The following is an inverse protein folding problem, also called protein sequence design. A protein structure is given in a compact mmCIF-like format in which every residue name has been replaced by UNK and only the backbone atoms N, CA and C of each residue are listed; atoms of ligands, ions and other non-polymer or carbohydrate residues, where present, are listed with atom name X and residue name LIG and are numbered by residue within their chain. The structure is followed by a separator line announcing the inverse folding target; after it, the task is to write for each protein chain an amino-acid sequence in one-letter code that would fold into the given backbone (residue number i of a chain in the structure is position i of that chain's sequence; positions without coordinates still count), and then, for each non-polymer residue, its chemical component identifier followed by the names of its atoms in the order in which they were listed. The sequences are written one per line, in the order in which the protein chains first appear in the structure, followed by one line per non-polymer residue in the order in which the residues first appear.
data_IF_697977590573
#
_entry.id   IF_697977590573
#
_cell.length_a   1.000
_cell.length_b   1.000
_cell.length_c   1.000
_cell.angle_alpha   90.00
_cell.angle_beta   90.00
_cell.angle_gamma   90.00
#
_symmetry.space_group_name_H-M   'P 1'
#
loop_
_entity.id
_entity.type
_entity.pdbx_description
1 polymer ?
#
# COMPACT_ATOMS: atom_id res chain seq x y z
N UNK A 1 -9.60 32.02 20.47
CA UNK A 1 -8.20 32.56 20.02
C UNK A 1 -7.73 31.78 19.17
N UNK A 2 -7.60 31.79 17.86
CA UNK A 2 -7.32 30.61 16.78
C UNK A 2 -5.32 30.60 17.49
N UNK A 3 -5.04 28.66 17.02
CA UNK A 3 -3.65 28.70 17.86
C UNK A 3 -3.01 28.34 16.54
N UNK A 4 -1.36 28.72 17.27
CA UNK A 4 -0.79 28.71 16.07
C UNK A 4 -0.17 27.42 16.29
N UNK A 5 0.53 26.78 15.16
CA UNK A 5 1.32 25.46 15.32
C UNK A 5 2.39 24.93 16.08
N UNK A 6 3.12 26.14 16.70
CA UNK A 6 3.98 25.89 17.97
C UNK A 6 3.44 25.67 19.13
N UNK A 7 2.27 26.27 19.61
CA UNK A 7 1.19 25.84 20.86
C UNK A 7 0.60 24.68 20.38
N UNK A 8 -0.16 24.51 19.47
CA UNK A 8 -0.37 22.89 19.14
C UNK A 8 0.49 22.21 19.31
N UNK A 9 1.84 22.34 18.78
CA UNK A 9 2.98 21.46 18.91
C UNK A 9 3.44 21.16 20.32
N UNK A 10 3.43 22.08 21.05
CA UNK A 10 3.31 21.96 22.67
C UNK A 10 2.47 20.81 23.18
N UNK A 11 0.74 21.07 22.78
CA UNK A 11 -0.23 20.34 23.33
C UNK A 11 -0.45 19.23 22.73
N UNK A 12 0.09 19.15 21.67
CA UNK A 12 0.83 17.33 21.03
C UNK A 12 1.98 16.69 22.17
N UNK A 13 2.74 17.81 22.15
CA UNK A 13 3.99 16.60 23.22
C UNK A 13 3.35 16.58 24.77
N UNK A 14 1.78 17.83 25.02
CA UNK A 14 1.76 17.24 26.88
C UNK A 14 0.48 16.01 26.71
N UNK A 15 0.18 15.86 25.48
CA UNK A 15 -0.20 14.51 25.20
C UNK A 15 0.64 12.94 25.14
N UNK A 16 1.99 13.04 25.37
CA UNK A 16 2.76 12.08 25.06
C UNK A 16 2.81 11.79 23.12
N UNK A 17 2.59 12.88 22.51
CA UNK A 17 2.87 12.45 21.39
C UNK A 17 1.87 11.73 20.73
N UNK A 18 0.83 11.51 21.18
CA UNK A 18 -0.43 11.08 20.78
C UNK A 18 -1.58 11.13 20.49
N UNK A 19 -1.79 10.99 18.75
CA UNK A 19 -3.02 11.52 18.64
C UNK A 19 -4.23 10.52 17.95
N UNK A 20 -5.24 10.78 17.81
CA UNK A 20 -6.38 9.54 16.79
C UNK A 20 -7.26 10.96 16.44
N UNK A 21 -7.71 10.15 15.62
CA UNK A 21 -9.09 11.33 14.47
C UNK A 21 -10.33 10.35 15.10
N UNK A 22 -10.02 8.98 15.84
CA UNK A 22 -11.37 8.14 15.64
C UNK A 22 -11.23 8.45 17.43
N UNK A 23 -12.69 8.84 17.41
CA UNK A 23 -13.14 9.21 18.59
C UNK A 23 -13.67 7.85 19.37
N UNK A 24 -13.63 6.56 19.05
CA UNK A 24 -13.86 5.80 19.44
C UNK A 24 -12.70 4.56 19.61
N UNK A 25 -11.70 5.11 19.20
CA UNK A 25 -10.17 4.36 20.05
C UNK A 25 -9.25 5.23 20.85
N UNK A 26 -10.08 5.92 21.49
CA UNK A 26 -9.60 6.71 22.58
C UNK A 26 -9.32 5.65 23.94
N UNK A 27 -7.81 6.01 24.30
CA UNK A 27 -7.42 5.14 25.27
C UNK A 27 -7.16 5.85 26.68
N UNK A 28 -6.95 7.23 26.51
CA UNK A 28 -6.72 8.19 27.51
C UNK A 28 -5.92 8.92 27.15
N UNK A 29 -5.84 10.15 27.73
CA UNK A 29 -4.45 11.43 27.10
C UNK A 29 -4.04 11.54 25.68
N UNK A 30 -5.16 11.18 24.73
CA UNK A 30 -4.51 11.66 23.67
C UNK A 30 -4.72 12.76 23.18
N UNK A 31 -4.32 13.68 21.81
CA UNK A 31 -4.68 14.97 21.05
C UNK A 31 -5.84 14.05 20.33
N UNK A 32 -7.37 13.92 20.56
CA UNK A 32 -8.55 14.23 19.52
C UNK A 32 -8.27 15.41 18.24
N UNK A 33 -8.07 14.35 17.16
CA UNK A 33 -8.27 15.43 15.96
C UNK A 33 -9.47 14.92 15.13
N UNK A 34 -10.89 16.51 15.14
CA UNK A 34 -12.02 16.44 14.78
C UNK A 34 -11.75 16.32 13.27
N UNK A 35 -11.83 15.35 12.58
CA UNK A 35 -12.00 16.17 11.06
C UNK A 35 -13.24 15.86 10.60
N UNK A 36 -13.31 16.63 9.58
CA UNK A 36 -14.79 17.24 8.75
C UNK A 36 -14.49 16.26 7.33
N UNK A 37 -15.62 15.43 7.06
CA UNK A 37 -15.81 14.84 5.83
C UNK A 37 -17.35 15.09 5.01
N UNK A 38 -17.15 14.26 3.89
CA UNK A 38 -18.34 14.77 3.19
C UNK A 38 -19.73 14.40 3.53
N UNK A 39 -19.69 13.21 4.65
CA UNK A 39 -20.94 13.09 4.95
C UNK A 39 -20.70 12.81 7.06
N UNK A 40 -19.85 13.10 7.69
CA UNK A 40 -19.54 12.82 8.94
C UNK A 40 -18.68 14.13 9.23
N UNK A 41 -19.03 15.09 10.35
CA UNK A 41 -18.58 16.22 11.09
C UNK A 41 -18.03 15.24 12.55
N UNK A 42 -16.55 15.33 12.38
CA UNK A 42 -15.93 14.94 13.57
C UNK A 42 -15.79 15.94 15.06
N UNK A 43 -16.47 17.22 14.36
CA UNK A 43 -16.57 18.13 15.60
C UNK A 43 -17.66 18.01 16.70
N UNK A 44 -18.77 17.25 15.71
CA UNK A 44 -19.32 16.41 17.13
C UNK A 44 -19.36 15.95 17.75
N UNK A 45 -18.36 15.53 17.55
CA UNK A 45 -17.53 13.92 18.62
C UNK A 45 -16.45 14.51 19.84
N UNK A 46 -15.99 15.98 19.72
CA UNK A 46 -14.78 16.83 20.24
C UNK A 46 -15.16 16.76 21.86
N UNK A 47 -17.02 16.95 22.41
CA UNK A 47 -16.91 16.77 24.16
C UNK A 47 -16.70 15.50 24.33
N UNK A 48 -17.57 14.41 23.48
CA UNK A 48 -17.64 13.03 23.83
C UNK A 48 -16.17 12.64 23.70
N UNK A 49 -15.55 12.74 22.87
CA UNK A 49 -13.80 12.19 22.67
C UNK A 49 -12.78 12.63 24.34
N UNK A 50 -13.67 14.10 24.42
CA UNK A 50 -13.05 14.52 25.99
C UNK A 50 -13.59 14.00 27.20
N UNK A 51 -14.87 13.41 27.49
CA UNK A 51 -15.29 12.70 28.41
C UNK A 51 -14.45 11.16 28.08
N UNK A 52 -14.10 10.54 26.97
CA UNK A 52 -13.61 9.24 26.37
C UNK A 52 -12.34 9.26 27.55
N UNK A 53 -11.61 10.10 27.91
CA UNK A 53 -10.09 10.68 28.21
C UNK A 53 -9.47 11.08 27.71
N UNK A 54 -9.63 11.81 25.95
CA UNK A 54 -9.07 12.49 25.34
C UNK A 54 -8.20 13.41 26.22
N UNK A 55 -6.93 13.83 26.36
CA UNK A 55 -6.92 15.52 26.68
C UNK A 55 -6.92 16.56 26.04
N UNK A 56 -6.70 16.46 25.03
CA UNK A 56 -7.46 17.21 24.19
C UNK A 56 -8.42 17.26 22.98
N UNK A 57 -9.01 17.87 22.85
CA UNK A 57 -9.82 17.75 21.02
C UNK A 57 -9.48 19.09 20.18
N UNK A 58 -8.99 19.00 19.51
CA UNK A 58 -8.75 19.62 18.25
C UNK A 58 -9.95 19.90 17.27
N UNK A 59 -10.71 20.95 17.06
CA UNK A 59 -11.63 21.33 16.36
C UNK A 59 -11.57 22.64 15.21
N UNK A 60 -12.59 22.27 14.20
CA UNK A 60 -12.77 23.79 13.62
C UNK A 60 -13.54 25.11 14.12
N UNK A 61 -13.00 26.28 14.24
CA UNK A 61 -13.32 27.39 15.07
C UNK A 61 -14.79 27.81 15.04
N UNK A 62 -15.35 27.77 13.92
CA UNK A 62 -17.17 27.33 13.73
C UNK A 62 -17.31 26.26 14.18
N UNK A 63 -17.24 25.60 14.85
CA UNK A 63 -18.02 24.08 15.74
C UNK A 63 -18.66 24.39 16.85
N UNK A 64 -19.86 24.15 16.66
CA UNK A 64 -20.29 24.39 18.55
C UNK A 64 -19.49 23.67 19.67
N UNK A 65 -18.48 22.81 19.36
CA UNK A 65 -17.88 22.31 20.37
C UNK A 65 -16.71 23.75 21.03
N UNK A 66 -16.15 24.35 19.61
CA UNK A 66 -15.35 25.67 20.01
C UNK A 66 -15.73 26.97 20.92
N UNK A 67 -17.60 26.77 20.66
CA UNK A 67 -18.07 27.72 21.27
C UNK A 67 -18.19 27.39 22.90
N UNK A 68 -18.47 26.01 23.14
CA UNK A 68 -18.29 25.18 24.86
C UNK A 68 -18.02 26.06 25.77
N UNK A 69 -16.68 26.81 25.11
CA UNK A 69 -15.50 27.22 26.31
C UNK A 69 -14.96 26.09 27.32
N UNK A 70 -14.86 25.16 26.78
CA UNK A 70 -14.70 23.57 27.23
C UNK A 70 -12.86 23.55 27.54
N UNK A 71 -12.01 23.77 28.71
CA UNK A 71 -10.38 24.15 28.40
C UNK A 71 -9.87 23.11 27.92
N UNK A 72 -10.25 21.87 27.55
CA UNK A 72 -9.82 20.67 26.89
C UNK A 72 -10.11 21.06 25.31
N UNK A 73 -10.85 22.24 24.92
CA UNK A 73 -11.23 22.19 23.30
C UNK A 73 -10.58 23.18 23.02
N UNK A 74 -9.67 22.95 21.86
CA UNK A 74 -8.38 23.54 21.07
C UNK A 74 -8.90 24.01 19.51
N UNK A 75 -8.95 25.13 19.61
CA UNK A 75 -9.58 25.67 18.01
C UNK A 75 -8.41 26.33 16.83
N UNK A 76 -8.73 25.55 15.72
CA UNK A 76 -8.05 26.57 14.21
C UNK A 76 -9.33 26.22 13.56
N UNK A 77 -8.57 27.21 11.87
CA UNK A 77 -9.73 27.70 11.15
C UNK A 77 -9.87 26.42 10.66
N UNK A 78 -8.86 25.48 10.38
CA UNK A 78 -9.48 23.96 9.89
C UNK A 78 -8.51 22.81 10.09
N UNK A 79 -8.94 22.32 11.20
CA UNK A 79 -8.28 20.97 12.07
C UNK A 79 -7.65 19.93 10.71
N UNK A 80 -8.08 19.65 9.46
CA UNK A 80 -7.27 19.10 8.22
C UNK A 80 -6.12 19.43 8.44
N UNK A 81 -6.26 21.05 8.15
CA UNK A 81 -4.92 21.69 7.13
C UNK A 81 -4.19 21.81 8.45
N UNK A 82 -4.20 21.73 10.41
CA UNK A 82 -3.74 21.70 11.10
C UNK A 82 -3.07 20.75 11.42
N UNK A 83 -3.78 19.00 11.28
CA UNK A 83 -3.08 18.08 11.14
C UNK A 83 -2.10 17.86 10.09
N UNK A 84 -2.10 18.16 8.99
CA UNK A 84 -0.70 18.74 8.03
C UNK A 84 0.13 19.26 8.24
N UNK A 85 -0.18 20.34 9.14
CA UNK A 85 0.90 21.38 9.28
C UNK A 85 1.81 20.76 10.55
N UNK A 86 0.82 20.02 11.56
CA UNK A 86 1.78 19.56 12.79
C UNK A 86 2.58 18.31 12.08
N UNK A 87 2.02 17.41 11.72
CA UNK A 87 2.77 16.76 11.29
C UNK A 87 4.03 16.81 10.55
N UNK A 88 4.03 18.00 9.67
CA UNK A 88 5.24 18.60 8.75
C UNK A 88 6.09 19.38 9.87
N UNK A 89 5.57 20.11 10.65
CA UNK A 89 6.30 20.65 11.86
C UNK A 89 6.89 19.51 12.64
N UNK A 90 6.24 18.48 13.07
CA UNK A 90 7.04 17.25 13.80
C UNK A 90 8.03 16.68 13.11
N UNK A 91 8.00 16.38 12.16
CA UNK A 91 8.56 15.90 10.72
C UNK A 91 10.00 16.97 11.05
N UNK A 92 10.23 17.93 10.38
CA UNK A 92 10.90 19.49 10.90
C UNK A 92 12.17 19.25 12.03
N UNK A 93 11.25 18.88 13.22
CA UNK A 93 11.75 19.03 14.48
C UNK A 93 12.20 17.58 15.06
N UNK A 94 12.37 16.67 14.30
CA UNK A 94 12.58 15.46 14.13
C UNK A 94 14.12 15.45 14.09
N UNK A 95 15.17 15.20 15.01
CA UNK A 95 16.77 15.09 14.57
C UNK A 95 17.29 13.68 15.12
N UNK A 96 18.58 13.40 14.49
CA UNK A 96 19.43 12.10 14.74
C UNK A 96 20.73 12.52 14.59
N UNK A 97 21.51 12.56 15.98
CA UNK A 97 22.97 12.89 15.45
C UNK A 97 22.98 14.31 15.01
N UNK A 98 22.29 15.14 15.25
CA UNK A 98 22.44 16.81 14.76
C UNK A 98 21.66 16.78 13.39
N UNK A 99 21.34 15.77 12.95
CA UNK A 99 20.96 16.09 11.34
C UNK A 99 19.52 15.76 11.34
N UNK A 100 18.32 16.39 10.89
CA UNK A 100 17.71 16.52 10.32
C UNK A 100 16.85 14.58 10.09
N UNK A 101 15.60 14.26 10.57
CA UNK A 101 15.75 12.56 10.68
C UNK A 101 15.42 12.41 8.73
N UNK A 102 16.09 11.22 8.81
CA UNK A 102 16.09 10.90 7.23
C UNK A 102 14.64 10.05 6.77
N UNK A 103 13.77 10.48 5.84
CA UNK A 103 12.39 9.94 5.31
C UNK A 103 12.88 9.36 3.79
N UNK A 104 12.38 8.16 4.04
CA UNK A 104 12.09 7.80 2.32
C UNK A 104 10.63 7.90 2.01
N UNK A 105 10.50 8.52 1.09
CA UNK A 105 9.46 8.11 0.48
C UNK A 105 8.59 7.05 -0.36
N UNK A 106 7.61 6.72 -0.51
CA UNK A 106 7.52 5.63 -1.90
C UNK A 106 6.26 5.91 -2.19
N UNK A 107 6.29 5.39 -3.24
CA UNK A 107 4.44 5.33 -4.12
C UNK A 107 4.85 4.14 -5.41
N UNK A 108 3.72 4.23 -5.97
CA UNK A 108 3.46 2.98 -7.23
C UNK A 108 1.64 2.47 -7.47
N UNK A 109 2.22 2.17 -8.33
CA UNK A 109 0.48 1.87 -8.69
C UNK A 109 0.33 0.07 -7.83
N UNK A 110 1.66 -1.10 -7.85
CA UNK A 110 1.72 -1.84 -7.20
C UNK A 110 2.83 -2.47 -6.07
N UNK A 111 2.79 -3.06 -5.61
CA UNK A 111 3.57 -3.69 -4.41
C UNK A 111 4.46 -2.77 -3.33
N UNK A 112 3.42 -1.01 -3.21
CA UNK A 112 3.63 -0.23 -1.96
C UNK A 112 4.12 -0.92 -0.85
N UNK A 113 2.99 -1.53 -0.16
CA UNK A 113 2.55 -2.02 1.16
C UNK A 113 4.23 -3.03 0.98
N UNK A 114 4.02 -3.93 0.44
CA UNK A 114 5.09 -5.56 0.18
C UNK A 114 6.40 -4.64 0.60
N UNK A 115 6.43 -3.87 -0.14
CA UNK A 115 8.47 -3.29 -0.24
C UNK A 115 8.55 -2.13 0.38
N UNK A 116 7.29 -1.48 1.27
CA UNK A 116 7.26 -0.75 2.70
C UNK A 116 7.77 -2.17 3.78
N UNK A 117 6.91 -2.78 3.78
CA UNK A 117 7.34 -3.70 4.95
C UNK A 117 8.79 -4.54 4.75
N UNK A 118 9.06 -4.79 3.43
CA UNK A 118 10.49 -5.38 3.17
C UNK A 118 11.17 -4.70 3.12
N UNK A 119 11.63 -3.32 3.42
CA UNK A 119 12.28 -1.69 3.74
C UNK A 119 12.41 -1.80 4.84
N UNK A 120 11.45 -2.12 5.55
CA UNK A 120 11.31 -2.25 7.18
C UNK A 120 12.12 -3.13 7.69
N UNK A 121 11.73 -4.31 7.55
CA UNK A 121 12.75 -5.32 8.18
C UNK A 121 14.10 -5.29 8.04
N UNK A 122 14.19 -4.79 6.53
CA UNK A 122 15.73 -4.98 6.59
C UNK A 122 16.34 -3.61 7.40
N UNK A 123 15.90 -2.48 7.20
CA UNK A 123 16.60 -1.37 7.55
C UNK A 123 15.86 -1.77 9.73
N UNK A 124 15.45 -2.20 10.01
CA UNK A 124 15.48 -2.42 11.55
C UNK A 124 16.25 -3.64 11.76
N UNK A 125 17.07 -4.46 11.05
CA UNK A 125 18.46 -5.09 11.39
C UNK A 125 19.55 -3.93 12.21
N UNK A 126 19.25 -2.89 11.78
CA UNK A 126 20.20 -1.86 12.28
C UNK A 126 20.01 -0.71 12.65
N UNK A 127 18.43 -0.13 12.79
CA UNK A 127 18.17 0.81 12.70
C UNK A 127 16.59 0.65 13.26
N UNK A 128 15.71 1.72 14.36
CA UNK A 128 14.72 2.10 15.03
C UNK A 128 14.08 2.84 13.76
N UNK A 129 13.06 1.77 13.14
CA UNK A 129 12.51 2.33 12.48
C UNK A 129 10.88 2.74 12.42
N UNK A 130 10.53 3.80 12.00
CA UNK A 130 8.83 4.12 12.06
C UNK A 130 8.29 4.25 10.44
N UNK A 131 7.66 3.09 10.29
CA UNK A 131 6.91 3.12 8.81
C UNK A 131 5.62 3.24 9.04
N UNK A 132 4.93 3.19 7.91
CA UNK A 132 3.36 3.81 7.69
C UNK A 132 2.53 2.33 7.82
N UNK A 133 1.63 2.16 8.68
CA UNK A 133 0.63 1.24 9.45
C UNK A 133 -0.51 0.97 8.32
N UNK A 134 -0.60 -0.56 8.19
CA UNK A 134 -2.01 -0.90 7.25
C UNK A 134 -2.00 -0.09 6.28
N UNK A 135 -2.73 0.98 5.73
CA UNK A 135 -3.44 1.99 4.62
C UNK A 135 -2.93 3.20 4.82
N UNK A 136 -2.45 3.69 5.85
CA UNK A 136 -2.35 5.08 6.47
C UNK A 136 -1.65 5.68 5.26
N UNK A 137 -1.90 5.91 4.19
CA UNK A 137 -0.95 6.09 2.89
C UNK A 137 -1.65 7.63 2.21
N UNK A 138 -3.27 8.20 2.70
CA UNK A 138 -3.70 9.36 2.09
C UNK A 138 -3.26 10.61 2.64
N UNK A 139 -4.21 12.04 2.31
CA UNK A 139 -3.96 12.82 2.93
C UNK A 139 -4.51 13.00 4.98
N UNK A 140 -4.66 11.96 5.01
CA UNK A 140 -4.97 11.48 6.75
C UNK A 140 -3.71 10.75 7.28
N UNK A 141 -3.83 9.48 6.48
CA UNK A 141 -2.84 9.01 6.47
C UNK A 141 -1.30 8.72 6.90
N UNK A 142 -0.73 9.97 6.47
CA UNK A 142 0.38 10.39 6.26
C UNK A 142 1.01 11.19 7.20
N UNK A 143 0.00 12.02 7.27
CA UNK A 143 -0.05 13.03 9.01
C UNK A 143 0.08 11.72 9.83
N UNK A 144 -0.66 10.82 10.09
CA UNK A 144 -0.64 10.37 11.58
C UNK A 144 0.48 9.27 11.26
N UNK A 145 0.99 8.76 9.83
CA UNK A 145 2.19 8.15 10.15
C UNK A 145 3.57 9.14 10.82
N UNK A 146 3.53 10.27 10.17
CA UNK A 146 5.00 11.13 10.60
C UNK A 146 5.12 11.51 12.07
N UNK A 147 3.36 11.95 12.74
CA UNK A 147 3.14 11.55 14.04
C UNK A 147 3.63 10.34 14.96
N UNK A 148 3.71 9.78 14.72
CA UNK A 148 4.10 8.68 15.24
C UNK A 148 5.98 8.63 14.87
N UNK A 149 6.67 9.19 14.59
CA UNK A 149 7.77 9.07 14.76
C UNK A 149 8.43 9.64 15.71
N UNK A 150 9.32 9.24 16.76
CA UNK A 150 9.70 9.08 18.21
C UNK A 150 11.44 9.76 18.09
N UNK A 151 11.95 9.91 19.46
CA UNK A 151 13.58 10.45 19.44
C UNK A 151 14.13 8.91 19.23
N UNK A 152 13.53 7.85 19.38
CA UNK A 152 14.20 6.87 19.30
C UNK A 152 14.21 6.22 17.57
N UNK A 153 13.58 6.97 16.76
CA UNK A 153 13.53 6.85 15.64
C UNK A 153 14.60 6.94 14.76
N UNK A 154 15.00 6.39 13.85
CA UNK A 154 16.19 6.68 12.87
C UNK A 154 16.27 6.86 11.45
N UNK A 155 15.24 6.26 10.87
CA UNK A 155 14.58 6.43 9.74
C UNK A 155 13.11 6.20 9.51
N UNK A 156 12.58 7.01 8.88
CA UNK A 156 11.30 6.74 8.82
C UNK A 156 10.56 6.41 7.46
N UNK A 157 10.20 5.85 6.69
CA UNK A 157 9.48 4.74 5.37
C UNK A 157 7.82 5.43 4.94
N UNK A 158 7.39 6.16 4.56
CA UNK A 158 6.44 6.43 4.10
C UNK A 158 5.75 6.26 3.08
N UNK A 159 4.76 5.73 3.17
CA UNK A 159 3.76 5.01 1.96
C UNK A 159 2.99 6.35 1.60
N UNK A 160 2.95 6.48 0.03
CA UNK A 160 1.99 7.77 -0.10
C UNK A 160 1.04 6.83 -1.53
N UNK A 161 0.00 7.04 -1.22
CA UNK A 161 -1.09 6.58 -2.11
C UNK A 161 -1.52 7.38 -3.37
N UNK A 162 -2.25 7.50 -4.39
CA UNK A 162 -2.62 8.34 -5.00
C UNK A 162 -4.09 7.30 -6.09
N UNK A 163 -5.41 8.66 -5.73
CA UNK A 163 -6.41 7.72 -6.52
C UNK A 163 -6.22 8.68 -7.84
N UNK A 164 -5.71 10.79 -7.37
CA UNK A 164 -6.44 11.47 -8.58
C UNK A 164 -5.18 12.41 -8.57
N UNK A 165 -4.89 13.17 -9.86
CA UNK A 165 -3.98 13.97 -9.94
C UNK A 165 -3.92 14.93 -8.58
N UNK A 166 -2.31 15.29 -8.36
CA UNK A 166 -2.17 16.28 -7.28
C UNK A 166 -1.82 15.55 -6.08
N UNK A 167 -2.43 14.19 -5.58
CA UNK A 167 -2.44 13.63 -4.22
C UNK A 167 -0.92 13.26 -3.94
N UNK A 168 0.23 12.82 -4.68
CA UNK A 168 1.07 12.81 -4.04
C UNK A 168 2.18 14.14 -4.29
N UNK A 169 1.74 14.96 -4.64
CA UNK A 169 2.47 16.45 -4.76
C UNK A 169 1.90 17.40 -2.88
N UNK A 170 0.75 16.70 -2.74
CA UNK A 170 0.22 16.90 -1.47
C UNK A 170 1.26 16.43 -0.84
N UNK A 171 1.23 14.94 -0.57
CA UNK A 171 1.44 14.38 0.45
C UNK A 171 3.45 14.18 0.34
N UNK A 172 3.92 14.33 -0.82
CA UNK A 172 5.39 14.99 -0.32
C UNK A 172 5.71 16.40 0.52
N UNK A 173 4.42 17.19 0.35
CA UNK A 173 4.44 18.07 0.97
C UNK A 173 4.62 18.52 2.43
N UNK A 174 3.97 17.55 2.77
CA UNK A 174 3.75 16.98 4.04
C UNK A 174 4.92 16.22 5.22
N UNK A 175 5.48 15.68 4.42
CA UNK A 175 6.61 14.49 4.83
C UNK A 175 7.44 14.91 4.29
N UNK A 176 7.88 15.84 3.43
CA UNK A 176 9.04 15.89 2.53
C UNK A 176 10.17 14.92 2.47
N UNK A 177 10.44 14.11 1.88
CA UNK A 177 11.24 12.99 1.77
C UNK A 177 12.28 13.00 1.18
N UNK A 178 13.40 12.11 1.79
CA UNK A 178 14.97 13.22 1.38
C UNK A 178 15.11 11.89 0.16
N UNK A 179 14.18 10.58 0.23
CA UNK A 179 14.95 9.51 -0.33
C UNK A 179 13.75 9.56 -1.38
N UNK A 180 13.68 8.46 -2.51
CA UNK A 180 12.00 8.35 -3.28
C UNK A 180 12.27 7.02 -4.06
N UNK A 181 10.81 6.43 -4.03
CA UNK A 181 11.14 5.05 -4.54
C UNK A 181 9.71 5.31 -5.62
N UNK A 182 9.66 4.86 -6.46
CA UNK A 182 7.98 4.56 -6.76
C UNK A 182 8.42 3.11 -7.57
N UNK A 183 7.85 2.17 -6.85
CA UNK A 183 7.64 0.61 -7.17
C UNK A 183 7.49 0.09 -9.06
N UNK A 184 6.60 0.60 -9.63
CA UNK A 184 6.45 0.84 -10.19
C UNK A 184 4.80 1.82 -10.96
N UNK A 185 4.86 2.08 -12.33
CA UNK A 185 3.42 2.43 -13.26
C UNK A 185 2.21 1.48 -13.85
N UNK A 186 1.36 1.44 -13.61
CA UNK A 186 0.44 0.96 -13.88
C UNK A 186 -0.89 1.07 -14.32
N UNK A 187 -1.92 0.28 -14.71
CA UNK A 187 -2.75 0.44 -15.13
C UNK A 187 -3.81 0.58 -13.86
N UNK A 188 -3.90 1.73 -13.04
CA UNK A 188 -4.98 1.55 -11.66
C UNK A 188 -5.55 3.57 -11.83
N UNK A 189 -6.53 3.01 -11.47
CA UNK A 189 -7.75 4.35 -10.75
C UNK A 189 -7.81 5.33 -11.76
N UNK A 190 -7.95 4.60 -13.07
CA UNK A 190 -8.03 5.11 -14.37
C UNK A 190 -9.61 6.17 -14.83
N UNK A 191 -10.05 5.76 -13.52
CA UNK A 191 -11.35 7.09 -13.57
C UNK A 191 -10.86 7.96 -12.82
N UNK A 192 -10.08 8.43 -12.10
CA UNK A 192 -9.42 9.32 -11.57
C UNK A 192 -8.34 9.84 -12.01
N UNK A 193 -7.31 9.53 -12.96
CA UNK A 193 -6.12 10.18 -13.01
C UNK A 193 -6.58 10.34 -14.89
N UNK A 194 -7.25 9.65 -15.74
CA UNK A 194 -8.16 10.10 -16.51
C UNK A 194 -7.23 8.97 -17.67
N UNK A 195 -5.80 8.65 -17.73
CA UNK A 195 -5.24 7.32 -18.45
C UNK A 195 -3.63 6.90 -17.84
N UNK A 196 -3.17 6.11 -18.55
CA UNK A 196 -1.86 5.82 -18.34
C UNK A 196 -0.85 6.46 -17.65
N UNK A 197 -0.73 7.78 -18.58
CA UNK A 197 -0.13 8.73 -18.96
C UNK A 197 -0.07 9.80 -17.39
N UNK A 198 -1.23 10.17 -16.79
CA UNK A 198 -2.42 10.47 -15.80
C UNK A 198 -1.58 10.26 -14.46
N UNK A 199 -1.37 8.67 -14.30
CA UNK A 199 -0.53 7.61 -13.10
C UNK A 199 0.77 7.88 -13.58
N UNK A 200 1.41 8.19 -14.54
CA UNK A 200 2.80 8.50 -14.54
C UNK A 200 3.14 10.07 -14.16
N UNK A 201 1.98 10.50 -14.45
CA UNK A 201 2.31 12.20 -13.95
C UNK A 201 1.93 12.63 -12.59
N UNK A 202 0.89 11.75 -12.17
CA UNK A 202 1.01 11.89 -10.31
C UNK A 202 2.12 11.31 -9.80
N UNK A 203 2.26 10.05 -9.81
CA UNK A 203 3.44 9.74 -9.44
C UNK A 203 4.78 9.93 -9.63
N UNK A 204 4.92 10.62 -10.41
CA UNK A 204 6.42 11.07 -10.96
C UNK A 204 6.41 12.62 -9.72
N UNK A 205 5.70 13.23 -9.51
CA UNK A 205 5.48 14.00 -8.26
C UNK A 205 6.27 13.88 -7.62
N UNK A 206 6.59 12.60 -7.26
CA UNK A 206 7.72 12.24 -6.26
C UNK A 206 9.05 12.81 -6.69
N UNK A 207 9.10 12.26 -7.59
CA UNK A 207 10.24 12.53 -8.64
C UNK A 207 11.03 13.93 -8.53
N UNK A 208 9.31 14.95 -9.06
CA UNK A 208 10.01 16.21 -9.02
C UNK A 208 10.18 16.71 -7.69
N UNK A 209 9.48 16.84 -6.41
CA UNK A 209 9.83 16.78 -5.09
C UNK A 209 11.14 16.56 -5.16
N UNK A 210 11.36 15.19 -5.08
CA UNK A 210 12.94 14.97 -4.54
C UNK A 210 14.52 15.42 -5.42
N UNK A 211 13.94 16.17 -7.12
CA UNK A 211 14.67 16.73 -7.71
C UNK A 211 14.89 18.19 -7.44
N UNK A 212 13.90 18.57 -7.20
CA UNK A 212 14.12 20.19 -6.20
C UNK A 212 14.37 20.22 -5.40
N UNK A 213 14.59 19.32 -4.44
CA UNK A 213 15.09 19.38 -3.28
C UNK A 213 16.57 18.85 -2.84
N UNK A 214 17.08 18.05 -3.58
CA UNK A 214 18.76 18.16 -3.75
C UNK A 214 18.93 16.24 -3.04
N UNK A 215 17.54 15.63 -3.18
CA UNK A 215 17.59 14.18 -2.70
C UNK A 215 17.97 13.17 -2.88
N UNK A 216 17.80 11.95 -3.66
CA UNK A 216 18.06 10.67 -4.11
C UNK A 216 16.73 9.95 -4.21
N UNK A 217 16.79 9.31 -5.60
CA UNK A 217 16.29 8.13 -6.14
C UNK A 217 16.32 6.72 -5.72
N UNK A 218 15.53 5.65 -5.38
CA UNK A 218 15.93 3.97 -5.40
C UNK A 218 15.05 3.74 -7.02
N UNK A 219 15.68 3.51 -8.14
CA UNK A 219 15.30 3.35 -9.29
C UNK A 219 15.07 2.24 -9.58
N UNK A 220 13.89 1.32 -9.95
CA UNK A 220 14.63 0.56 -10.70
C UNK A 220 14.59 0.32 -12.43
N UNK A 221 15.94 0.31 -12.84
CA UNK A 221 16.69 0.27 -14.34
C UNK A 221 15.96 -0.79 -14.75
N UNK A 222 15.50 -1.64 -14.58
CA UNK A 222 14.54 -2.42 -15.57
C UNK A 222 13.82 -2.28 -15.84
N UNK A 223 12.86 -1.33 -15.77
CA UNK A 223 11.62 -0.51 -15.80
C UNK A 223 11.49 0.80 -16.48
N UNK A 224 11.74 0.43 -18.28
CA UNK A 224 11.76 1.62 -19.25
C UNK A 224 10.70 3.06 -18.38
N UNK A 225 9.99 2.47 -18.53
CA UNK A 225 8.80 3.60 -17.95
C UNK A 225 9.33 4.75 -16.61
N UNK A 226 9.69 4.04 -15.53
CA UNK A 226 10.34 4.58 -14.56
C UNK A 226 12.19 5.23 -14.68
N UNK A 227 12.30 4.36 -15.55
CA UNK A 227 13.84 4.99 -16.29
C UNK A 227 13.52 6.35 -17.46
N UNK A 228 12.41 6.24 -18.49
CA UNK A 228 11.82 7.70 -18.62
C UNK A 228 11.66 8.80 -17.92
N UNK A 229 10.69 8.21 -16.88
CA UNK A 229 10.32 9.52 -15.77
C UNK A 229 11.39 10.00 -15.39
N UNK A 230 12.61 9.26 -15.02
CA UNK A 230 13.73 10.03 -14.28
C UNK A 230 14.41 10.94 -15.12
N UNK A 231 15.05 10.29 -16.50
CA UNK A 231 15.44 11.17 -17.31
C UNK A 231 15.11 12.41 -17.77
N UNK A 232 13.78 12.28 -17.64
CA UNK A 232 13.13 14.12 -17.84
C UNK A 232 13.52 15.16 -16.80
N UNK A 233 13.84 14.55 -15.77
CA UNK A 233 13.95 15.17 -14.31
C UNK A 233 15.96 15.67 -14.54
N UNK A 234 15.98 16.70 -14.56
CA UNK A 234 17.18 17.60 -14.03
C UNK A 234 17.68 17.72 -12.64
N UNK A 235 18.72 17.24 -12.66
CA UNK A 235 19.28 17.58 -11.01
C UNK A 235 19.13 16.22 -10.13
N UNK A 236 18.25 15.23 -10.91
CA UNK A 236 17.74 14.09 -9.74
C UNK A 236 18.78 13.21 -9.50
N UNK A 237 19.16 12.57 -8.39
CA UNK A 237 20.57 11.41 -7.36
C UNK A 237 19.97 10.55 -8.02
N UNK A 238 20.33 9.60 -8.81
CA UNK A 238 19.82 7.88 -9.27
C UNK A 238 20.92 7.09 -8.03
N UNK A 239 20.33 5.93 -7.34
CA UNK A 239 20.85 4.91 -6.94
C UNK A 239 19.79 3.78 -7.74
N UNK A 240 20.29 3.15 -8.94
CA UNK A 240 19.53 2.15 -9.76
C UNK A 240 19.85 0.66 -8.42
N UNK A 241 18.76 -0.29 -9.10
CA UNK A 241 18.70 -1.49 -9.02
C UNK A 241 17.79 -2.20 -9.70
N UNK A 242 17.58 -3.36 -9.69
CA UNK A 242 17.08 -4.10 -11.10
C UNK A 242 17.78 -6.08 -11.21
N UNK A 243 16.44 -6.51 -11.62
CA UNK A 243 17.30 -8.18 -11.92
C UNK A 243 18.29 -7.83 -12.50
N UNK A 244 18.77 -7.26 -13.98
CA UNK A 244 19.75 -7.09 -14.79
C UNK A 244 20.92 -6.67 -14.44
N UNK A 245 20.47 -5.78 -13.34
CA UNK A 245 21.59 -4.51 -13.21
C UNK A 245 22.26 -4.98 -11.78
N UNK A 246 22.15 -5.68 -10.81
CA UNK A 246 22.17 -6.58 -9.51
C UNK A 246 22.72 -7.80 -10.17
N UNK A 247 22.35 -8.47 -11.25
CA UNK A 247 22.95 -9.67 -11.66
C UNK A 247 22.50 -10.90 -10.76
N UNK A 248 20.63 -10.83 -10.99
CA UNK A 248 20.15 -11.74 -10.30
C UNK A 248 18.86 -12.63 -11.10
N UNK A 249 19.20 -13.32 -10.74
CA UNK A 249 18.69 -14.99 -11.48
C UNK A 249 17.67 -15.22 -10.31
N UNK A 250 16.37 -15.49 -11.23
CA UNK A 250 15.20 -16.03 -10.64
C UNK A 250 15.19 -17.27 -10.28
N UNK A 251 14.59 -18.15 -9.35
CA UNK A 251 14.60 -19.47 -9.18
C UNK A 251 13.35 -20.25 -9.43
N UNK A 252 13.19 -21.61 -10.06
CA UNK A 252 11.92 -21.86 -10.58
C UNK A 252 11.37 -22.28 -9.47
N UNK A 253 9.90 -22.17 -9.24
CA UNK A 253 9.24 -22.30 -8.14
C UNK A 253 9.05 -23.72 -8.52
N UNK A 254 8.70 -24.66 -7.55
CA UNK A 254 8.37 -25.98 -7.34
C UNK A 254 7.00 -26.20 -6.42
N UNK A 255 6.11 -27.26 -6.59
CA UNK A 255 5.12 -27.67 -5.35
C UNK A 255 5.98 -27.68 -3.69
N UNK A 256 6.73 -27.96 -4.08
CA UNK A 256 7.64 -28.62 -2.26
C UNK A 256 8.41 -26.67 -1.90
N UNK A 257 8.45 -25.78 -3.24
CA UNK A 257 8.97 -24.84 -3.09
C UNK A 257 8.60 -23.51 -3.84
N UNK A 258 7.11 -23.39 -3.25
CA UNK A 258 6.17 -21.88 -4.21
C UNK A 258 6.70 -21.01 -3.87
N UNK A 259 7.42 -20.51 -3.37
CA UNK A 259 8.03 -19.11 -3.16
C UNK A 259 8.37 -18.74 -3.89
N UNK A 260 8.32 -17.52 -4.32
CA UNK A 260 9.64 -16.50 -4.52
C UNK A 260 11.03 -16.70 -3.79
N UNK A 261 12.31 -17.30 -5.21
CA UNK A 261 13.74 -17.34 -4.79
C UNK A 261 14.60 -16.48 -5.71
N UNK A 262 15.61 -15.89 -5.10
CA UNK A 262 16.26 -15.13 -5.78
C UNK A 262 17.77 -15.75 -6.04
N UNK A 263 18.55 -15.41 -6.05
CA UNK A 263 20.00 -15.48 -6.31
C UNK A 263 20.74 -14.66 -6.97
N UNK A 264 21.48 -13.83 -5.76
CA UNK A 264 22.03 -12.66 -5.99
C UNK A 264 23.19 -12.53 -5.13
N UNK A 265 24.57 -12.21 -5.85
CA UNK A 265 26.19 -12.28 -5.72
C UNK A 265 26.46 -13.46 -4.68
N UNK A 266 26.09 -14.79 -5.59
CA UNK A 266 26.32 -15.68 -4.70
C UNK A 266 25.76 -16.13 -3.85
N UNK A 267 24.64 -15.81 -3.30
CA UNK A 267 23.34 -16.33 -2.08
C UNK A 267 21.99 -16.50 -2.84
N UNK A 268 21.87 -17.74 -2.00
CA UNK A 268 20.35 -17.53 -2.27
C UNK A 268 19.33 -16.79 -1.24
N UNK A 269 18.23 -16.32 -1.62
CA UNK A 269 17.46 -15.25 -1.13
C UNK A 269 15.83 -16.18 -1.16
N UNK A 270 15.51 -16.67 0.05
CA UNK A 270 14.29 -17.75 0.20
C UNK A 270 13.00 -16.52 0.61
N UNK A 271 12.22 -16.39 0.00
CA UNK A 271 11.04 -15.73 0.79
C UNK A 271 10.09 -16.27 1.06
N UNK A 272 9.35 -15.65 1.83
CA UNK A 272 7.25 -16.53 1.93
C UNK A 272 7.03 -15.35 0.85
N UNK A 273 7.08 -14.60 -0.07
CA UNK A 273 6.53 -13.98 -1.14
C UNK A 273 5.79 -15.21 -2.13
N UNK A 274 4.22 -14.91 -2.63
CA UNK A 274 4.41 -15.66 -4.08
C UNK A 274 4.27 -15.19 -5.27
N UNK A 275 5.30 -15.11 -5.98
CA UNK A 275 4.97 -14.53 -7.59
C UNK A 275 6.03 -13.97 -7.85
N UNK A 276 6.92 -14.05 -9.14
CA UNK A 276 8.00 -13.63 -9.54
C UNK A 276 8.00 -11.60 -9.45
N UNK A 277 7.11 -11.19 -9.83
CA UNK A 277 6.85 -10.04 -9.52
C UNK A 277 6.75 -9.36 -8.23
N UNK A 278 7.05 -9.89 -7.37
CA UNK A 278 7.61 -9.45 -5.99
C UNK A 278 8.89 -9.65 -6.14
N UNK A 279 9.97 -10.09 -7.26
CA UNK A 279 11.34 -9.86 -7.50
C UNK A 279 11.59 -8.59 -6.98
N UNK A 280 11.39 -7.69 -7.74
CA UNK A 280 11.59 -6.23 -8.22
C UNK A 280 11.65 -5.30 -6.73
N UNK A 281 10.31 -5.77 -5.94
CA UNK A 281 9.80 -5.35 -4.15
C UNK A 281 11.34 -5.63 -3.63
N UNK A 282 12.02 -6.82 -3.60
CA UNK A 282 13.07 -7.43 -2.67
C UNK A 282 14.05 -6.95 -3.13
N UNK A 283 14.52 -6.99 -4.41
CA UNK A 283 15.93 -5.62 -4.85
C UNK A 283 15.82 -4.49 -4.43
N UNK A 284 14.36 -4.00 -3.97
CA UNK A 284 14.68 -2.59 -3.98
C UNK A 284 15.15 -2.26 -2.11
N UNK A 285 14.81 -2.91 -1.72
CA UNK A 285 14.86 -3.45 0.14
C UNK A 285 15.85 -3.91 0.23
N UNK A 286 16.73 -4.70 -0.79
CA UNK A 286 17.91 -4.92 -0.30
C UNK A 286 19.22 -3.81 -1.21
N UNK A 287 18.65 -3.15 -2.05
CA UNK A 287 19.17 -1.76 -2.55
C UNK A 287 19.75 -0.70 -1.15
N UNK A 288 17.96 -0.35 -0.99
CA UNK A 288 18.01 0.69 0.66
C UNK A 288 19.03 -0.23 1.69
N UNK A 289 18.82 -1.18 1.75
CA UNK A 289 19.82 -1.74 2.82
C UNK A 289 21.10 -1.88 2.70
N UNK A 290 21.75 -1.82 1.37
CA UNK A 290 23.07 -1.68 1.18
C UNK A 290 23.16 -0.28 1.08
N UNK A 291 23.13 0.98 0.74
CA UNK A 291 22.63 2.48 0.62
C UNK A 291 23.58 2.75 2.17
N UNK A 292 22.00 2.21 3.15
CA UNK A 292 22.08 2.42 4.46
C UNK A 292 23.16 1.60 5.34
N UNK A 293 23.98 0.81 4.80
CA UNK A 293 25.02 0.38 5.02
C UNK A 293 24.60 -0.94 6.27
N UNK A 294 23.32 -1.41 5.97
CA UNK A 294 22.59 -2.62 6.39
C UNK A 294 24.05 -4.07 6.19
N UNK A 295 23.85 -5.04 7.40
CA UNK A 295 24.80 -5.75 6.52
C UNK A 295 23.79 -6.97 5.62
N UNK A 296 24.34 -7.47 4.77
CA UNK A 296 24.08 -8.19 3.48
C UNK A 296 23.61 -9.62 4.10
N UNK A 297 24.30 -10.35 5.03
CA UNK A 297 23.24 -11.05 5.89
C UNK A 297 22.37 -11.08 6.72
N UNK A 298 22.04 -10.15 6.87
CA UNK A 298 21.38 -9.58 8.32
C UNK A 298 20.02 -8.83 7.19
N UNK A 299 20.68 -8.44 6.11
CA UNK A 299 19.29 -8.15 4.83
C UNK A 299 18.52 -9.17 4.61
N UNK A 300 19.44 -10.38 4.26
CA UNK A 300 19.11 -11.32 3.51
C UNK A 300 17.91 -12.05 4.53
N UNK A 301 18.31 -12.29 6.04
CA UNK A 301 17.97 -12.87 7.12
C UNK A 301 16.60 -12.43 6.99
N UNK A 302 16.33 -11.30 7.01
CA UNK A 302 15.19 -10.16 7.37
C UNK A 302 13.87 -10.53 6.50
N UNK A 303 14.74 -10.30 5.02
CA UNK A 303 13.80 -10.65 4.12
C UNK A 303 13.71 -12.22 4.17
N UNK A 304 14.21 -12.96 4.48
CA UNK A 304 13.79 -14.63 5.05
C UNK A 304 12.39 -14.61 5.85
N UNK A 305 12.73 -13.84 6.51
CA UNK A 305 11.65 -13.76 8.17
C UNK A 305 10.36 -13.21 7.34
N UNK A 306 10.43 -12.07 6.43
CA UNK A 306 9.57 -11.39 6.09
C UNK A 306 8.20 -12.61 5.76
N UNK A 307 7.43 -12.62 6.64
CA UNK A 307 5.75 -13.47 5.90
C UNK A 307 4.54 -12.31 5.64
N UNK A 308 4.33 -12.53 4.71
CA UNK A 308 3.33 -11.67 4.06
C UNK A 308 1.90 -11.35 4.79
N UNK A 309 1.45 -10.56 4.88
CA UNK A 309 -0.26 -10.59 5.94
C UNK A 309 -1.30 -10.03 5.53
N UNK A 310 -2.04 -9.42 5.54
CA UNK A 310 -3.11 -8.71 4.79
C UNK A 310 -3.77 -8.88 3.35
N UNK A 311 -3.75 -10.14 2.89
CA UNK A 311 -3.89 -10.90 1.80
C UNK A 311 -3.14 -10.63 0.50
N UNK A 312 -2.13 -9.97 0.57
CA UNK A 312 -1.06 -9.78 -0.48
C UNK A 312 -0.03 -10.76 -0.56
N UNK A 313 -0.26 -11.35 -1.95
CA UNK A 313 1.03 -12.19 -1.98
C UNK A 313 1.18 -13.23 -0.80
N UNK A 314 0.15 -13.75 -0.28
CA UNK A 314 0.05 -14.21 0.64
C UNK A 314 -0.34 -15.85 0.56
N UNK A 315 0.40 -17.13 0.59
CA UNK A 315 0.45 -18.68 0.71
C UNK A 315 -0.60 -18.86 2.57
N UNK A 316 -1.68 -19.31 2.10
CA UNK A 316 -2.08 -20.34 3.10
C UNK A 316 -2.56 -21.62 2.59
N UNK A 317 -2.55 -22.78 4.20
CA UNK A 317 -3.03 -24.49 3.61
C UNK A 317 -4.46 -24.16 4.60
N UNK A 318 -5.50 -24.74 4.08
CA UNK A 318 -6.38 -25.36 4.71
C UNK A 318 -6.42 -27.01 5.10
N UNK A 319 -7.09 -27.56 5.40
CA UNK A 319 -7.08 -28.62 5.50
C UNK A 319 -7.41 -29.45 4.17
N UNK A 320 -7.71 -28.77 3.17
CA UNK A 320 -8.03 -28.89 1.75
C UNK A 320 -7.77 -28.78 0.74
N UNK A 321 -6.85 -27.63 0.87
CA UNK A 321 -6.59 -26.56 -0.09
C UNK A 321 -5.37 -25.89 -0.06
N UNK A 322 -4.57 -25.79 -1.08
CA UNK A 322 -3.71 -24.44 -0.97
C UNK A 322 -3.95 -23.25 -1.59
N UNK A 323 -4.21 -22.09 -0.55
CA UNK A 323 -4.61 -21.24 -1.30
C UNK A 323 -3.62 -19.68 -1.49
N UNK A 324 -3.63 -19.10 -2.43
CA UNK A 324 -3.03 -17.76 -2.79
C UNK A 324 -3.88 -16.37 -2.92
N UNK A 325 -3.63 -15.86 -1.73
CA UNK A 325 -4.71 -15.03 -1.31
C UNK A 325 -3.72 -13.68 -1.88
N UNK A 326 -4.56 -12.76 -2.65
CA UNK A 326 -4.05 -11.83 -2.94
C UNK A 326 -5.35 -10.97 -3.11
N UNK A 327 -5.91 -10.68 -2.62
CA UNK A 327 -7.63 -10.16 -2.44
C UNK A 327 -7.83 -8.82 -1.73
N UNK A 328 -6.46 -7.95 -1.56
CA UNK A 328 -6.58 -6.96 -0.65
C UNK A 328 -7.16 -6.04 -2.15
N UNK A 329 -6.39 -5.95 -3.22
CA UNK A 329 -6.95 -5.14 -4.36
C UNK A 329 -6.53 -5.47 -5.84
N UNK A 330 -7.32 -5.17 -6.80
CA UNK A 330 -7.39 -6.02 -7.94
C UNK A 330 -7.50 -4.72 -9.09
N UNK A 331 -6.63 -4.38 -9.89
CA UNK A 331 -6.48 -3.51 -11.12
C UNK A 331 -5.90 -4.48 -11.89
N UNK A 332 -5.78 -4.02 -13.55
CA UNK A 332 -5.20 -4.75 -14.94
C UNK A 332 -3.75 -5.06 -14.60
N UNK A 333 -3.06 -4.63 -14.28
CA UNK A 333 -2.01 -4.87 -14.23
C UNK A 333 -1.36 -5.96 -13.14
N UNK A 334 -1.82 -6.10 -11.75
CA UNK A 334 -1.81 -6.47 -10.59
C UNK A 334 -2.54 -7.85 -11.19
N UNK A 335 -3.89 -7.81 -11.95
CA UNK A 335 -4.40 -9.28 -12.51
C UNK A 335 -3.58 -10.00 -13.24
N UNK A 336 -3.16 -9.48 -14.40
CA UNK A 336 -2.43 -10.35 -15.08
C UNK A 336 -1.00 -10.77 -14.64
N UNK A 337 -0.64 -10.20 -13.80
CA UNK A 337 1.08 -10.95 -12.82
C UNK A 337 0.34 -11.33 -12.40
N UNK A 338 -1.09 -11.58 -11.65
CA UNK A 338 -1.06 -12.53 -10.71
C UNK A 338 -1.85 -13.98 -11.65
N UNK A 339 -2.12 -13.61 -12.42
CA UNK A 339 -2.79 -14.96 -13.37
C UNK A 339 -1.40 -15.62 -14.41
N UNK A 340 -0.77 -14.56 -14.62
CA UNK A 340 0.85 -15.36 -15.24
C UNK A 340 1.63 -16.50 -14.11
N UNK A 341 1.58 -15.77 -12.81
CA UNK A 341 2.09 -16.29 -12.21
C UNK A 341 1.05 -17.64 -11.61
N UNK A 342 -0.04 -17.84 -11.14
CA UNK A 342 -0.99 -19.13 -11.49
C UNK A 342 -0.68 -19.68 -11.87
N UNK A 343 -0.89 -19.04 -13.15
CA UNK A 343 -0.28 -20.36 -14.57
C UNK A 343 0.72 -21.36 -14.60
N UNK A 344 1.40 -20.45 -13.84
CA UNK A 344 3.00 -21.26 -13.92
C UNK A 344 2.95 -22.08 -13.10
N UNK A 345 1.83 -21.89 -11.55
CA UNK A 345 1.65 -23.09 -10.43
C UNK A 345 1.71 -24.26 -11.28
N UNK A 346 2.74 -25.25 -10.58
CA UNK A 346 2.65 -26.53 -10.75
C UNK A 346 1.30 -27.45 -9.81
N UNK A 347 0.52 -27.51 -9.96
CA UNK A 347 -0.91 -28.28 -9.41
C UNK A 347 -1.33 -29.10 -9.84
N UNK A 348 -1.74 -30.41 -9.79
CA UNK A 348 -2.89 -30.99 -10.48
C UNK A 348 -4.36 -30.28 -10.70
N UNK A 349 -4.64 -29.64 -9.84
CA UNK A 349 -5.71 -28.71 -9.57
C UNK A 349 -5.79 -27.36 -9.59
N UNK A 350 -6.35 -26.55 -9.95
CA UNK A 350 -5.83 -24.89 -10.14
C UNK A 350 -7.59 -24.23 -10.48
N UNK A 351 -7.66 -23.56 -9.14
CA UNK A 351 -8.78 -22.49 -9.28
C UNK A 351 -8.69 -21.14 -9.18
N UNK A 352 -9.53 -20.50 -9.53
CA UNK A 352 -9.10 -18.73 -9.81
C UNK A 352 -10.41 -18.83 -9.61
N UNK A 353 -10.96 -17.70 -8.04
CA UNK A 353 -11.62 -17.03 -7.49
C UNK A 353 -11.51 -15.59 -7.80
N UNK A 354 -12.40 -15.05 -8.61
CA UNK A 354 -11.67 -13.31 -9.18
C UNK A 354 -12.91 -12.48 -9.05
N UNK A 355 -12.24 -11.49 -8.57
CA UNK A 355 -14.00 -10.59 -8.52
C UNK A 355 -13.55 -9.11 -9.02
N UNK A 356 -14.45 -8.19 -9.69
CA UNK A 356 -14.30 -7.36 -10.66
C UNK A 356 -13.36 -6.14 -10.01
N UNK A 357 -12.99 -5.78 -10.93
CA UNK A 357 -11.34 -4.64 -11.01
C UNK A 357 -12.58 -3.73 -10.82
N UNK A 358 -12.45 -2.52 -10.01
CA UNK A 358 -13.01 -1.18 -9.86
C UNK A 358 -12.41 -0.18 -10.32
N UNK A 359 -12.89 1.27 -10.59
CA UNK A 359 -12.00 2.72 -10.48
C UNK A 359 -11.73 2.40 -11.83
N UNK A 360 -11.93 1.74 -13.30
CA UNK A 360 -11.21 1.69 -14.24
C UNK A 360 -12.23 2.56 -15.28
N UNK A 361 -13.36 3.22 -15.31
CA UNK A 361 -14.11 3.68 -15.84
C UNK A 361 -14.62 3.46 -17.11
N UNK A 362 -14.41 3.86 -18.22
CA UNK A 362 -14.40 3.43 -19.69
C UNK A 362 -13.59 2.41 -20.13
N UNK A 363 -12.62 2.16 -19.63
CA UNK A 363 -11.78 0.53 -19.67
C UNK A 363 -12.84 -0.26 -19.20
N UNK A 364 -12.97 -0.39 -18.14
CA UNK A 364 -13.54 -1.18 -17.34
C UNK A 364 -13.74 -2.84 -17.91
N UNK A 365 -14.78 -2.55 -19.64
CA UNK A 365 -15.22 -3.53 -20.37
C UNK A 365 -14.40 -3.92 -21.26
N UNK A 366 -13.35 -3.40 -21.58
CA UNK A 366 -11.95 -3.89 -22.12
C UNK A 366 -10.98 -4.73 -21.36
N UNK A 367 -10.85 -3.82 -20.26
CA UNK A 367 -10.11 -4.82 -18.91
C UNK A 367 -10.33 -6.16 -18.91
N UNK A 368 -12.03 -6.18 -18.01
CA UNK A 368 -12.47 -7.45 -17.93
C UNK A 368 -13.00 -8.52 -19.18
N UNK A 369 -12.34 -8.19 -20.59
CA UNK A 369 -12.27 -8.80 -21.60
C UNK A 369 -11.38 -9.37 -21.69
N UNK A 370 -10.05 -8.93 -21.49
CA UNK A 370 -8.66 -9.37 -21.77
C UNK A 370 -8.77 -10.76 -20.46
N UNK A 371 -9.40 -10.42 -19.15
CA UNK A 371 -9.16 -11.35 -18.45
C UNK A 371 -9.88 -12.37 -18.73
N UNK A 372 -11.13 -12.61 -19.16
CA UNK A 372 -12.20 -13.50 -19.66
C UNK A 372 -11.00 -13.91 -21.17
N UNK A 373 -10.53 -13.52 -21.67
CA UNK A 373 -9.99 -14.12 -22.94
C UNK A 373 -8.70 -14.79 -22.38
N UNK A 374 -7.77 -14.67 -21.01
CA UNK A 374 -6.70 -14.78 -20.92
C UNK A 374 -7.21 -16.39 -19.72
N UNK A 375 -8.09 -16.27 -19.41
CA UNK A 375 -8.86 -17.48 -18.76
C UNK A 375 -9.28 -18.91 -19.94
N UNK A 376 -9.43 -18.26 -20.83
CA UNK A 376 -9.92 -18.88 -21.80
C UNK A 376 -8.65 -19.86 -22.44
N UNK A 377 -7.72 -19.34 -22.27
CA UNK A 377 -6.23 -20.19 -22.78
C UNK A 377 -5.58 -20.49 -21.72
N UNK A 378 -6.10 -20.41 -20.74
CA UNK A 378 -5.18 -20.89 -19.37
C UNK A 378 -5.76 -22.13 -18.68
N UNK A 379 -4.64 -22.86 -18.17
CA UNK A 379 -4.28 -23.98 -17.58
C UNK A 379 -4.94 -24.32 -15.91
N UNK A 380 -6.00 -23.73 -16.17
CA UNK A 380 -7.23 -23.23 -14.48
C UNK A 380 -8.41 -22.91 -14.96
N UNK A 381 -9.05 -23.38 -14.09
CA UNK A 381 -10.60 -23.04 -13.94
C UNK A 381 -11.04 -21.89 -13.13
N UNK A 382 -12.03 -21.02 -13.38
CA UNK A 382 -11.89 -19.71 -12.36
C UNK A 382 -13.71 -19.38 -12.19
N UNK A 383 -14.50 -19.14 -11.27
CA UNK A 383 -15.66 -18.83 -10.76
C UNK A 383 -15.15 -17.40 -10.96
N UNK A 384 -16.24 -16.40 -11.33
CA UNK A 384 -16.10 -15.04 -11.67
C UNK A 384 -16.87 -14.12 -10.92
N UNK A 385 -16.80 -13.08 -10.52
CA UNK A 385 -17.88 -12.65 -9.58
C UNK A 385 -17.95 -10.73 -9.59
N UNK A 386 -19.26 -10.35 -10.05
CA UNK A 386 -19.30 -8.75 -9.64
C UNK A 386 -20.05 -8.32 -11.28
N UNK A 387 -20.68 -7.52 -11.69
CA UNK A 387 -21.37 -7.32 -12.24
C UNK A 387 -20.32 -6.61 -14.11
N UNK A 388 -19.12 -6.56 -13.91
CA UNK A 388 -18.35 -6.00 -14.81
C UNK A 388 -17.57 -7.40 -15.56
N UNK A 389 -17.65 -8.46 -14.95
CA UNK A 389 -17.32 -9.76 -15.46
C UNK A 389 -18.63 -10.13 -16.16
N UNK A 390 -19.97 -10.17 -15.39
CA UNK A 390 -20.93 -9.99 -16.16
C UNK A 390 -21.31 -9.81 -17.78
N UNK A 391 -21.03 -8.30 -17.70
CA UNK A 391 -20.97 -7.39 -18.86
C UNK A 391 -19.96 -8.14 -20.08
N UNK A 392 -18.74 -8.78 -19.37
CA UNK A 392 -17.70 -9.03 -20.39
C UNK A 392 -18.00 -10.58 -20.72
N UNK A 393 -18.88 -11.91 -20.12
CA UNK A 393 -18.49 -12.73 -19.99
C UNK A 393 -20.58 -12.67 -21.48
N UNK A 394 -21.32 -11.37 -21.26
CA UNK A 394 -22.01 -11.19 -22.36
C UNK A 394 -21.60 -10.88 -23.91
N UNK A 395 -20.48 -10.51 -23.48
CA UNK A 395 -19.53 -9.64 -24.66
C UNK A 395 -19.03 -11.09 -25.36
N UNK A 396 -18.03 -11.60 -24.38
CA UNK A 396 -17.52 -12.59 -24.99
C UNK A 396 -17.64 -13.79 -25.67
N UNK A 397 -19.13 -14.26 -24.63
CA UNK A 397 -19.86 -15.37 -25.12
C UNK A 397 -19.00 -16.86 -24.14
N UNK A 398 -19.65 -18.40 -24.53
CA UNK A 398 -19.29 -19.00 -23.17
C UNK A 398 -17.49 -19.39 -23.62
N UNK A 399 -17.08 -19.77 -22.06
CA UNK A 399 -15.88 -20.15 -21.88
C UNK A 399 -15.63 -21.10 -21.05
N UNK A 400 -14.84 -22.81 -21.94
CA UNK A 400 -14.83 -23.66 -20.88
C UNK A 400 -14.18 -24.06 -19.45
N UNK A 401 -13.37 -22.80 -19.57
CA UNK A 401 -12.57 -22.49 -18.46
C UNK A 401 -13.29 -22.28 -17.19
N UNK A 402 -14.44 -21.14 -17.69
CA UNK A 402 -15.43 -20.48 -16.50
C UNK A 402 -16.40 -21.63 -15.75
N UNK A 403 -16.21 -21.99 -14.61
CA UNK A 403 -17.50 -23.09 -13.73
C UNK A 403 -18.82 -22.04 -13.66
N UNK A 404 -18.74 -21.08 -13.56
CA UNK A 404 -19.64 -20.29 -12.90
C UNK A 404 -19.46 -18.28 -13.08
N UNK A 405 -20.57 -17.80 -12.90
CA UNK A 405 -20.36 -16.44 -12.28
C UNK A 405 -21.49 -15.88 -11.51
N UNK A 406 -21.29 -15.58 -10.41
CA UNK A 406 -22.15 -14.48 -9.18
C UNK A 406 -21.97 -13.37 -9.44
N UNK A 407 -22.71 -12.77 -8.54
CA UNK A 407 -23.23 -11.10 -8.51
C UNK A 407 -22.34 -10.84 -7.46
N UNK A 408 -22.02 -11.69 -6.45
CA UNK A 408 -21.38 -11.58 -5.10
C UNK A 408 -20.75 -12.13 -4.60
N UNK A 409 -19.47 -12.07 -3.46
CA UNK A 409 -18.22 -12.64 -2.87
C UNK A 409 -19.31 -13.94 -2.01
N UNK A 410 -20.62 -13.21 -1.77
CA UNK A 410 -21.43 -13.91 -0.53
C UNK A 410 -22.33 -14.92 -1.59
N UNK A 411 -22.52 -14.80 -2.41
CA UNK A 411 -23.00 -16.07 -3.53
C UNK A 411 -21.97 -16.91 -3.76
N UNK A 412 -20.91 -16.48 -3.97
CA UNK A 412 -19.93 -17.44 -4.30
C UNK A 412 -19.50 -18.63 -3.36
N UNK A 413 -19.35 -17.81 -2.06
CA UNK A 413 -19.17 -18.33 -0.61
C UNK A 413 -20.75 -19.37 -0.33
N UNK A 414 -21.62 -19.18 -0.73
CA UNK A 414 -22.85 -19.84 -0.36
C UNK A 414 -22.79 -21.12 -1.43
N UNK A 415 -22.39 -20.94 -2.73
CA UNK A 415 -21.99 -21.75 -3.85
C UNK A 415 -20.91 -23.31 -2.84
N UNK A 416 -19.75 -22.51 -2.80
CA UNK A 416 -18.71 -23.00 -2.26
C UNK A 416 -18.60 -23.89 -1.44
N UNK A 417 -19.90 -23.84 -0.40
CA UNK A 417 -20.06 -24.48 0.95
C UNK A 417 -20.76 -25.76 0.69
N UNK A 418 -21.33 -25.60 -0.59
CA UNK A 418 -22.16 -26.87 -1.26
C UNK A 418 -21.52 -27.73 -2.47
N UNK A 419 -20.36 -26.63 -2.76
CA UNK A 419 -19.42 -27.72 -3.57
C UNK A 419 -17.73 -27.14 -3.31
N UNK A 420 -17.55 -27.81 -2.12
CA UNK A 420 -16.27 -27.54 -2.07
C UNK A 420 -15.31 -28.63 -2.55
N UNK A 421 -14.43 -27.12 -3.18
CA UNK A 421 -12.76 -27.62 -3.81
C UNK A 421 -12.07 -28.35 -3.26
N UNK A 422 -11.42 -29.48 -3.06
CA UNK A 422 -10.99 -30.46 -2.12
C UNK A 422 -9.32 -31.01 -3.44
N UNK A 423 -8.02 -30.90 -2.71
CA UNK A 423 -7.07 -30.96 -3.44
C UNK A 423 -6.59 -29.82 -4.49
N UNK A 424 -7.07 -28.41 -4.35
CA UNK A 424 -6.80 -27.54 -5.45
C UNK A 424 -6.03 -26.54 -5.04
N UNK A 425 -5.14 -25.76 -6.08
CA UNK A 425 -4.45 -24.66 -5.57
C UNK A 425 -5.43 -23.52 -6.05
N UNK A 426 -5.78 -22.74 -5.27
CA UNK A 426 -6.53 -21.54 -5.17
C UNK A 426 -6.06 -20.28 -5.00
N UNK A 427 -6.59 -19.37 -6.78
CA UNK A 427 -6.18 -17.84 -6.47
C UNK A 427 -7.44 -17.05 -5.44
N UNK A 428 -7.27 -16.08 -4.71
CA UNK A 428 -8.53 -15.64 -4.28
C UNK A 428 -7.73 -14.42 -4.51
N UNK A 429 -8.16 -13.39 -5.86
CA UNK A 429 -8.15 -12.32 -6.31
C UNK A 429 -9.50 -11.10 -6.81
N UNK A 430 -9.46 -9.78 -6.09
CA UNK A 430 -10.95 -9.00 -6.82
C UNK A 430 -10.02 -7.37 -5.98
N UNK A 431 -10.81 -6.72 -6.47
CA UNK A 431 -10.60 -5.17 -5.74
C UNK A 431 -11.56 -5.46 -4.35
N UNK A 432 -10.98 -4.68 -3.43
CA UNK A 432 -11.32 -3.92 -1.73
C UNK A 432 -12.84 -4.18 -1.79
N UNK A 433 -13.80 -3.68 -2.70
CA UNK A 433 -15.17 -3.66 -2.81
C UNK A 433 -15.76 -5.03 -3.09
N UNK A 434 -15.14 -5.93 -3.57
CA UNK A 434 -15.97 -7.07 -3.58
C UNK A 434 -15.81 -8.08 -2.77
N UNK A 435 -14.89 -7.62 -1.82
CA UNK A 435 -14.34 -8.48 -0.47
C UNK A 435 -14.07 -10.25 -0.84
N UNK A 436 -13.54 -10.44 -1.98
CA UNK A 436 -13.41 -11.87 -1.99
C UNK A 436 -12.95 -12.54 -1.01
N UNK A 437 -12.16 -12.21 -0.03
CA UNK A 437 -11.93 -12.46 1.71
C UNK A 437 -12.73 -13.18 2.00
N UNK A 438 -14.19 -13.15 1.80
CA UNK A 438 -15.22 -13.92 2.30
C UNK A 438 -15.37 -14.71 2.08
N UNK A 439 -14.91 -15.58 0.94
CA UNK A 439 -14.90 -16.88 0.09
C UNK A 439 -13.91 -17.80 0.70
N UNK A 440 -12.69 -17.27 1.74
CA UNK A 440 -11.86 -17.82 2.49
C UNK A 440 -12.06 -19.45 3.30
N UNK A 441 -13.30 -18.47 4.15
CA UNK A 441 -13.84 -19.80 4.88
C UNK A 441 -14.02 -20.94 4.83
N UNK A 442 -14.58 -20.86 3.67
CA UNK A 442 -15.61 -21.62 2.61
C UNK A 442 -14.42 -22.85 1.65
N UNK A 443 -13.44 -22.76 1.86
CA UNK A 443 -12.01 -23.68 0.70
C UNK A 443 -11.59 -24.66 2.10
#
# INVERSE_FOLDING_TARGET
MIMTIEELYGKYLECGACVTTDSRSIKGGELFIALKGENFDGNEFALKALEAGAKYALVNADSIAALSGHPGVLAVDDSFIALRQLANYHRNHCYVDGKRLTVIGLTGTNGKTTTKELIRSVLSAKYEITATEGNLNNDIGVPLSLLRIKDTTRIAVIEMGANHPDDIKHLVEVCEPDFGLITNVGKAHLLGFGSFEGVKRAKGQLFDFIAAHGGSVFLNADNPDLVAMAEVRDGLSIIPYGQVFDGVSLLTSTPQQPFLRLEIGGKTVNTHLVGSYNAMNVLAALCIGRYFEVDTDAAIAAIEAYVPANSRSQMSRTERNVLILDAYNANPSSMAAALDNFDAVQAEKKLALLGDMRELGADSLKEHLAVVGRIASADFKAYLVGSEFRKALDEYGQVDNILGWFESSDALASHLEKEVPEGACILVKGSRGIRMEKTVPCL
#
